data_IF_124058483031
#
_entry.id   IF_124058483031
#
_cell.length_a   1.000
_cell.length_b   1.000
_cell.length_c   1.000
_cell.angle_alpha   90.00
_cell.angle_beta   90.00
_cell.angle_gamma   90.00
#
_symmetry.space_group_name_H-M   'P 1'
#
loop_
_entity.id
_entity.type
_entity.pdbx_description
1 polymer ?
#
# COMPACT_ATOMS: atom_id res chain seq x y z
N UNK A 1 -30.12 -3.47 20.34
CA UNK A 1 -29.14 -2.76 21.26
C UNK A 1 -28.17 -3.26 21.69
N UNK A 2 -27.28 -3.82 21.23
CA UNK A 2 -25.95 -4.49 21.29
C UNK A 2 -25.46 -4.06 22.39
N UNK A 3 -24.92 -4.24 24.31
CA UNK A 3 -24.12 -3.77 25.00
C UNK A 3 -22.66 -3.81 24.36
N UNK A 4 -22.28 -2.92 24.60
CA UNK A 4 -20.98 -2.18 24.81
C UNK A 4 -20.34 -2.90 25.64
N UNK A 5 -19.36 -4.21 25.39
CA UNK A 5 -18.03 -4.63 26.77
C UNK A 5 -18.03 -3.50 27.65
N UNK A 6 -17.99 -3.46 28.83
CA UNK A 6 -17.32 -3.10 30.10
C UNK A 6 -15.66 -3.24 29.93
N UNK A 7 -15.07 -2.05 30.43
CA UNK A 7 -13.42 -2.14 30.51
C UNK A 7 -13.64 -3.16 31.19
N UNK A 8 -13.83 -3.76 32.20
CA UNK A 8 -13.74 -5.66 32.74
C UNK A 8 -13.17 -6.02 32.03
N UNK A 9 -13.72 -6.80 30.69
CA UNK A 9 -13.42 -7.87 30.02
C UNK A 9 -12.29 -7.74 28.78
N UNK A 10 -11.90 -6.42 28.79
CA UNK A 10 -10.65 -6.52 28.13
C UNK A 10 -8.89 -7.15 28.40
N UNK A 11 -9.44 -7.25 29.69
CA UNK A 11 -7.74 -7.14 30.37
C UNK A 11 -6.98 -7.90 30.48
N UNK A 12 -7.25 -9.15 30.29
CA UNK A 12 -6.46 -10.28 30.20
C UNK A 12 -5.64 -10.46 28.67
N UNK A 13 -5.54 -9.70 28.32
CA UNK A 13 -4.93 -9.48 26.74
C UNK A 13 -3.37 -8.41 26.77
N UNK A 14 -3.43 -7.26 27.16
CA UNK A 14 -1.84 -6.63 27.33
C UNK A 14 -1.08 -6.85 29.09
N UNK A 15 -1.86 -7.98 29.48
CA UNK A 15 -1.62 -8.84 30.49
C UNK A 15 0.30 -9.37 31.10
N UNK A 16 0.25 -9.76 29.32
CA UNK A 16 2.15 -10.46 29.37
C UNK A 16 3.33 -9.39 29.29
N UNK A 17 2.76 -8.00 28.93
CA UNK A 17 3.60 -7.62 28.39
C UNK A 17 3.30 -5.40 29.80
N UNK A 18 2.04 -5.47 29.43
CA UNK A 18 1.47 -4.06 30.01
C UNK A 18 1.50 -4.30 31.72
N UNK A 19 1.17 -4.82 32.77
CA UNK A 19 0.97 -5.34 34.19
C UNK A 19 1.62 -5.85 35.34
N UNK A 20 2.79 -5.26 35.50
CA UNK A 20 3.46 -5.50 36.98
C UNK A 20 3.41 -3.96 37.09
N UNK A 21 2.07 -3.73 38.20
CA UNK A 21 2.47 -2.26 39.03
C UNK A 21 1.24 -1.55 38.46
N UNK A 22 0.32 -1.35 39.37
CA UNK A 22 -0.86 -0.24 39.55
C UNK A 22 -1.66 -0.27 41.04
N UNK A 23 -0.87 -0.20 41.85
CA UNK A 23 -1.08 0.65 42.93
C UNK A 23 -0.46 0.85 44.54
N UNK A 24 -0.18 2.31 44.44
CA UNK A 24 -0.61 2.92 45.22
C UNK A 24 0.11 4.49 45.60
N UNK A 25 -0.63 5.22 45.28
CA UNK A 25 -0.46 6.75 46.59
C UNK A 25 0.12 7.82 46.20
N UNK A 26 -0.58 9.23 45.52
CA UNK A 26 -0.60 10.08 46.20
C UNK A 26 0.87 11.37 45.84
N UNK A 27 0.60 12.50 45.27
CA UNK A 27 1.18 13.75 45.70
C UNK A 27 2.92 14.39 44.93
N UNK A 28 2.48 15.39 44.01
CA UNK A 28 3.06 16.84 44.34
C UNK A 28 3.42 17.31 42.88
N UNK A 29 3.19 18.94 42.74
CA UNK A 29 2.75 19.90 42.15
C UNK A 29 3.88 20.10 40.94
N UNK A 30 3.54 20.70 40.09
CA UNK A 30 4.34 21.63 38.77
C UNK A 30 5.60 21.79 38.65
N UNK A 31 6.09 21.91 37.42
CA UNK A 31 5.73 23.22 36.93
C UNK A 31 6.31 23.38 35.25
N UNK A 32 5.76 24.04 34.35
CA UNK A 32 6.13 25.59 33.13
C UNK A 32 7.13 24.62 32.02
N UNK A 33 6.54 25.48 31.19
CA UNK A 33 6.96 25.26 29.69
C UNK A 33 8.45 25.92 29.49
N UNK A 34 9.13 25.30 28.54
CA UNK A 34 10.59 26.46 27.84
C UNK A 34 10.27 25.19 26.47
N UNK A 35 10.60 26.48 25.19
CA UNK A 35 10.41 26.29 23.97
C UNK A 35 11.55 25.30 23.25
N UNK A 36 11.12 24.52 22.40
CA UNK A 36 12.18 23.74 21.60
C UNK A 36 13.08 24.22 20.88
N UNK A 37 14.37 24.29 21.57
CA UNK A 37 15.81 25.03 21.10
C UNK A 37 15.85 23.88 19.91
N UNK A 38 16.75 24.44 18.82
CA UNK A 38 17.50 23.26 17.53
C UNK A 38 18.00 22.60 18.16
N UNK A 39 17.67 21.26 18.10
CA UNK A 39 18.37 20.00 18.43
C UNK A 39 19.87 19.62 17.65
N UNK A 40 21.06 20.24 17.80
CA UNK A 40 22.35 19.75 16.53
C UNK A 40 22.25 17.76 17.09
N UNK A 41 21.28 17.51 16.00
CA UNK A 41 21.42 16.25 16.00
C UNK A 41 22.86 15.53 15.71
N UNK A 42 23.31 14.76 16.64
CA UNK A 42 24.58 14.14 16.27
C UNK A 42 24.58 13.36 14.88
N UNK A 43 25.64 12.64 13.99
CA UNK A 43 25.70 12.13 12.71
C UNK A 43 25.09 11.03 12.85
N UNK A 44 25.18 10.13 14.53
CA UNK A 44 24.58 8.84 14.78
C UNK A 44 22.99 8.96 14.56
N UNK A 45 22.45 9.84 15.14
CA UNK A 45 21.06 9.87 14.93
C UNK A 45 20.34 10.31 13.59
N UNK A 46 20.59 10.78 12.95
CA UNK A 46 20.64 11.23 11.33
C UNK A 46 20.84 9.44 10.41
N UNK A 47 21.61 8.46 10.83
CA UNK A 47 21.81 7.69 10.46
C UNK A 47 20.96 6.63 10.66
N UNK A 48 20.45 6.30 12.02
CA UNK A 48 19.27 5.32 12.78
C UNK A 48 17.74 6.02 11.99
N UNK A 49 17.63 7.60 12.29
CA UNK A 49 16.37 8.07 11.46
C UNK A 49 16.33 7.55 10.01
N UNK A 50 17.25 7.88 9.16
CA UNK A 50 17.17 7.65 7.65
C UNK A 50 17.11 6.12 7.48
N UNK A 51 17.46 5.49 8.60
CA UNK A 51 17.33 3.90 8.79
C UNK A 51 15.35 3.00 8.63
N UNK A 52 15.18 4.06 10.11
CA UNK A 52 13.52 3.68 10.05
C UNK A 52 12.89 3.71 9.37
N UNK A 53 12.69 5.47 8.89
CA UNK A 53 12.07 6.15 7.44
C UNK A 53 12.39 5.34 6.47
N UNK A 54 13.46 4.59 5.71
CA UNK A 54 13.84 4.54 4.72
C UNK A 54 13.34 3.02 4.35
N UNK A 55 13.29 2.17 5.71
CA UNK A 55 11.84 0.91 6.08
C UNK A 55 10.63 1.11 5.47
N UNK A 56 9.95 2.15 5.59
CA UNK A 56 8.52 2.42 4.96
C UNK A 56 7.80 1.71 6.67
N UNK A 57 7.68 1.00 6.68
CA UNK A 57 6.91 -0.03 7.22
C UNK A 57 7.82 -2.06 7.77
N UNK A 58 8.42 -1.61 9.13
CA UNK A 58 9.27 -2.79 9.71
C UNK A 58 8.03 -3.64 10.24
N UNK A 59 8.19 -5.25 9.69
CA UNK A 59 7.33 -5.92 10.13
C UNK A 59 7.80 -7.20 10.68
N UNK A 60 7.51 -7.77 11.64
CA UNK A 60 8.30 -8.74 12.38
C UNK A 60 7.29 -9.77 11.56
N UNK A 61 7.91 -11.57 12.15
CA UNK A 61 7.31 -12.36 11.63
C UNK A 61 6.28 -12.81 12.44
N UNK A 62 5.70 -13.90 12.18
CA UNK A 62 4.42 -14.43 13.26
C UNK A 62 5.03 -14.64 14.52
N UNK A 63 4.46 -14.19 15.39
CA UNK A 63 5.29 -14.37 16.91
C UNK A 63 4.30 -15.00 17.45
N UNK A 64 4.22 -16.80 17.85
CA UNK A 64 3.38 -17.21 18.86
C UNK A 64 2.90 -16.45 20.06
N UNK A 65 1.09 -16.60 20.41
CA UNK A 65 1.26 -16.33 21.72
C UNK A 65 -0.04 -17.39 22.24
N UNK A 66 -0.28 -17.18 23.49
CA UNK A 66 -1.38 -17.93 23.89
C UNK A 66 -2.39 -18.13 23.18
N UNK A 67 -3.03 -17.80 22.02
CA UNK A 67 -4.15 -17.46 21.74
C UNK A 67 -4.28 -17.42 20.15
N UNK A 68 -2.78 -17.99 19.14
CA UNK A 68 -3.11 -17.92 18.23
C UNK A 68 -1.46 -17.24 17.94
N UNK A 69 -1.15 -16.18 17.32
CA UNK A 69 -0.48 -15.43 17.11
C UNK A 69 -0.62 -13.72 16.62
N UNK A 70 0.63 -13.38 16.86
CA UNK A 70 1.03 -11.63 16.35
C UNK A 70 1.60 -11.43 15.82
N UNK A 71 1.27 -10.05 14.29
CA UNK A 71 2.11 -9.69 13.68
C UNK A 71 2.41 -8.33 13.94
N UNK A 72 3.55 -7.35 14.25
CA UNK A 72 3.41 -6.26 14.64
C UNK A 72 4.20 -5.72 13.77
N UNK A 73 3.47 -4.36 13.00
CA UNK A 73 3.63 -3.67 11.71
C UNK A 73 3.83 -2.03 12.25
N UNK A 74 5.44 -1.81 12.03
CA UNK A 74 5.78 -0.08 12.23
C UNK A 74 5.68 0.36 11.34
N UNK A 75 5.80 1.91 11.21
CA UNK A 75 5.79 2.78 10.42
C UNK A 75 6.43 3.86 10.99
N UNK A 76 6.91 4.40 10.16
CA UNK A 76 8.42 5.67 10.85
C UNK A 76 8.10 6.75 9.72
N UNK A 77 7.96 8.05 10.60
CA UNK A 77 8.51 9.08 9.69
C UNK A 77 9.64 9.92 10.28
N UNK A 78 9.38 11.48 10.04
CA UNK A 78 10.71 11.95 10.81
C UNK A 78 10.71 11.86 11.97
N UNK A 79 9.05 12.25 12.92
CA UNK A 79 9.47 12.17 14.34
C UNK A 79 8.21 11.52 14.51
N UNK A 80 7.29 10.89 13.91
CA UNK A 80 6.25 9.98 14.14
C UNK A 80 5.99 8.59 13.87
N UNK A 81 5.61 7.62 14.54
CA UNK A 81 5.49 6.49 14.69
C UNK A 81 4.40 6.12 14.61
N UNK A 82 3.87 4.74 13.79
CA UNK A 82 2.35 4.05 13.91
C UNK A 82 2.83 2.65 13.93
N UNK A 83 2.30 2.01 14.97
CA UNK A 83 2.22 0.47 15.58
C UNK A 83 0.74 0.32 14.80
N UNK A 84 0.80 -0.84 14.20
CA UNK A 84 -0.19 -1.94 14.15
C UNK A 84 -0.38 -3.10 14.94
N UNK A 85 -0.91 -3.87 15.37
CA UNK A 85 -0.42 -5.46 15.69
C UNK A 85 -1.88 -6.30 15.23
N UNK A 86 -1.24 -6.79 14.15
CA UNK A 86 -2.48 -7.90 13.37
C UNK A 86 -2.48 -9.42 14.39
N UNK A 87 -3.51 -10.12 14.75
CA UNK A 87 -3.63 -10.91 15.46
C UNK A 87 -4.37 -12.27 14.50
N UNK A 88 -3.76 -12.71 14.66
CA UNK A 88 -4.32 -14.41 13.86
C UNK A 88 -4.65 -15.52 14.76
N UNK A 89 -5.67 -16.03 14.56
CA UNK A 89 -6.35 -17.42 15.25
C UNK A 89 -5.45 -18.32 15.24
N UNK A 90 -4.23 -18.84 14.26
CA UNK A 90 -3.26 -19.35 14.25
C UNK A 90 -2.31 -19.43 13.96
N UNK A 91 -1.04 -20.08 14.36
CA UNK A 91 -0.06 -19.98 14.62
C UNK A 91 1.38 -19.69 13.82
N UNK A 92 0.84 -19.74 12.08
CA UNK A 92 1.38 -19.43 10.84
C UNK A 92 0.85 -18.11 10.39
N UNK A 93 -0.19 -17.40 11.00
CA UNK A 93 -0.50 -16.17 10.80
C UNK A 93 -1.63 -16.14 9.00
N UNK A 94 -2.05 -17.24 9.05
CA UNK A 94 -2.67 -17.36 8.05
C UNK A 94 -4.50 -16.80 8.09
N UNK A 95 -5.24 -16.90 8.80
CA UNK A 95 -6.53 -16.68 9.75
C UNK A 95 -6.29 -15.58 10.68
N UNK A 96 -6.22 -14.24 9.73
CA UNK A 96 -6.28 -12.93 10.71
C UNK A 96 -8.02 -12.34 11.44
N UNK A 97 -7.52 -12.60 12.55
CA UNK A 97 -8.64 -12.59 13.48
C UNK A 97 -8.86 -10.45 13.32
N UNK A 98 -10.61 -10.43 12.31
CA UNK A 98 -10.08 -8.97 11.98
C UNK A 98 -11.09 -8.38 13.17
N UNK A 99 -11.52 -8.65 14.29
CA UNK A 99 -11.85 -8.03 15.58
C UNK A 99 -10.81 -7.37 16.63
N UNK A 100 -9.96 -8.34 16.71
CA UNK A 100 -8.57 -7.82 17.61
C UNK A 100 -7.31 -6.97 17.06
N UNK A 101 -7.97 -6.47 16.04
CA UNK A 101 -6.41 -5.47 15.45
C UNK A 101 -6.61 -4.70 16.92
N UNK A 102 -4.80 -3.96 17.10
CA UNK A 102 -4.55 -2.63 17.73
C UNK A 102 -3.94 -1.84 17.19
N UNK A 103 -4.03 -0.82 17.08
CA UNK A 103 -3.48 0.57 16.46
C UNK A 103 -2.70 1.87 17.55
N UNK A 104 -1.36 1.89 17.67
CA UNK A 104 -1.03 3.20 18.23
C UNK A 104 -0.11 3.77 17.53
N UNK A 105 0.06 5.06 17.96
CA UNK A 105 0.87 6.44 16.98
C UNK A 105 1.50 7.29 18.41
N UNK A 106 2.30 7.76 17.61
CA UNK A 106 2.99 8.55 18.72
C UNK A 106 3.93 9.29 17.92
N UNK A 107 4.75 9.94 18.72
CA UNK A 107 6.20 10.51 18.48
C UNK A 107 7.37 9.38 18.59
N UNK A 108 8.67 9.69 18.38
CA UNK A 108 9.84 8.89 18.71
C UNK A 108 10.98 9.67 18.91
N UNK A 109 11.64 9.93 19.78
CA UNK A 109 13.34 10.31 20.18
C UNK A 109 14.13 9.35 19.92
N UNK A 110 15.45 9.28 19.24
CA UNK A 110 16.62 8.64 18.78
C UNK A 110 17.48 9.18 20.45
N UNK A 111 18.29 8.32 20.82
CA UNK A 111 19.42 8.65 22.02
C UNK A 111 20.59 8.91 21.24
N UNK A 112 21.53 9.85 21.19
CA UNK A 112 22.25 10.87 20.56
C UNK A 112 23.26 9.65 20.63
N UNK A 113 23.58 8.82 21.03
CA UNK A 113 24.79 7.88 21.66
C UNK A 113 24.71 6.34 20.40
N UNK A 114 25.58 6.05 19.64
CA UNK A 114 25.34 4.43 19.34
C UNK A 114 26.01 3.79 20.53
N UNK A 115 25.62 3.03 21.12
CA UNK A 115 26.18 1.46 21.67
C UNK A 115 26.60 0.40 20.94
N UNK A 116 27.30 -0.31 22.27
CA UNK A 116 27.75 -1.61 21.79
C UNK A 116 27.08 -2.96 22.45
N UNK A 117 26.03 -3.23 21.82
CA UNK A 117 25.58 -4.00 22.95
C UNK A 117 26.49 -5.92 23.33
N UNK A 118 26.52 -6.42 24.07
CA UNK A 118 27.10 -7.29 24.46
C UNK A 118 27.35 -8.67 23.18
N UNK A 119 26.50 -8.60 22.46
CA UNK A 119 26.76 -9.69 21.04
C UNK A 119 27.29 -8.44 20.42
N UNK A 120 27.90 -7.68 20.08
CA UNK A 120 28.65 -6.68 19.51
C UNK A 120 27.77 -6.54 18.18
N UNK A 121 26.88 -6.29 17.96
CA UNK A 121 26.05 -5.20 17.29
C UNK A 121 25.44 -3.68 17.73
N UNK A 122 26.28 -2.54 16.96
CA UNK A 122 25.47 -1.31 16.89
C UNK A 122 24.28 -0.88 17.09
N UNK A 123 23.91 -0.66 18.04
CA UNK A 123 22.58 -0.59 18.48
C UNK A 123 22.26 1.28 19.01
N UNK A 124 21.09 1.24 19.29
CA UNK A 124 20.63 2.85 19.38
C UNK A 124 19.40 2.86 20.50
N UNK A 125 19.37 3.51 21.48
CA UNK A 125 18.23 3.50 22.54
C UNK A 125 17.09 4.64 21.78
N UNK A 126 16.04 4.04 21.24
CA UNK A 126 14.50 4.73 20.98
C UNK A 126 13.61 5.19 22.25
N UNK A 127 13.57 6.52 22.38
CA UNK A 127 12.06 6.57 22.97
C UNK A 127 10.95 6.78 22.14
N UNK A 128 9.52 5.88 22.37
CA UNK A 128 8.21 5.99 22.01
C UNK A 128 7.23 6.77 23.29
N UNK A 129 6.80 7.91 21.87
CA UNK A 129 5.63 8.80 23.17
C UNK A 129 4.52 8.48 22.60
N UNK A 130 3.26 8.32 22.99
CA UNK A 130 2.20 7.74 22.40
C UNK A 130 0.97 8.35 23.42
N UNK A 131 -0.27 9.87 23.18
CA UNK A 131 -1.07 10.08 23.83
C UNK A 131 -1.85 9.20 24.44
N UNK A 132 -1.46 7.93 24.54
CA UNK A 132 -2.41 7.39 25.54
C UNK A 132 -1.62 6.49 26.29
N UNK A 133 -0.45 7.12 26.44
CA UNK A 133 0.67 5.93 27.23
C UNK A 133 1.33 6.97 27.94
N UNK A 134 1.59 6.59 29.57
CA UNK A 134 1.75 7.44 30.18
C UNK A 134 2.93 7.75 30.45
N UNK A 135 4.01 7.12 30.20
CA UNK A 135 5.20 6.89 30.20
C UNK A 135 5.67 6.27 28.76
N UNK A 136 6.91 6.75 28.65
CA UNK A 136 7.83 6.49 27.12
C UNK A 136 7.82 4.80 27.14
N UNK A 137 7.77 4.58 26.31
CA UNK A 137 8.26 3.29 25.36
C UNK A 137 9.41 3.14 25.13
N UNK A 138 10.48 2.78 26.31
CA UNK A 138 11.98 2.40 25.68
C UNK A 138 12.37 1.39 24.67
N UNK A 139 13.26 1.26 23.99
CA UNK A 139 13.62 0.59 23.35
C UNK A 139 15.27 0.65 22.83
N UNK A 140 15.87 -0.52 22.18
CA UNK A 140 17.00 -0.74 21.98
C UNK A 140 16.92 -1.51 20.46
N UNK A 141 17.37 -0.65 19.33
CA UNK A 141 17.56 -0.78 18.18
C UNK A 141 18.50 -1.24 17.70
N UNK A 142 18.96 -2.32 16.51
CA UNK A 142 20.05 -2.72 15.76
C UNK A 142 19.63 -2.78 14.47
N UNK A 143 20.51 -2.04 13.86
CA UNK A 143 20.35 -2.12 12.38
C UNK A 143 21.46 -2.64 12.00
N UNK A 144 21.04 -3.78 10.59
CA UNK A 144 21.64 -4.78 10.39
C UNK A 144 21.52 -4.84 8.39
N UNK A 145 22.12 -4.97 7.91
CA UNK A 145 22.23 -5.06 5.74
C UNK A 145 20.90 -5.12 5.42
N UNK A 146 20.68 -6.92 5.96
CA UNK A 146 19.55 -7.58 5.86
C UNK A 146 17.89 -7.41 6.73
N UNK A 147 18.64 -7.30 8.03
CA UNK A 147 17.74 -7.42 9.22
C UNK A 147 18.24 -6.16 10.02
N UNK A 148 16.37 -6.12 10.63
CA UNK A 148 16.75 -5.17 11.75
C UNK A 148 16.32 -5.55 13.13
N UNK A 149 16.80 -5.10 14.05
CA UNK A 149 16.71 -6.07 15.44
C UNK A 149 15.84 -4.99 16.43
N UNK A 150 14.60 -4.88 16.79
CA UNK A 150 14.18 -3.90 17.59
C UNK A 150 13.56 -5.13 18.99
N UNK A 151 14.38 -4.60 20.29
CA UNK A 151 13.95 -5.07 21.84
C UNK A 151 13.02 -3.68 22.59
N UNK A 152 11.63 -3.49 22.76
CA UNK A 152 11.24 -3.31 23.53
C UNK A 152 11.15 -3.33 25.25
N UNK A 153 11.74 -2.32 25.76
CA UNK A 153 11.55 -2.29 27.20
C UNK A 153 10.60 -3.27 27.75
N UNK A 154 10.39 -3.88 28.91
CA UNK A 154 9.16 -3.68 30.12
C UNK A 154 9.34 -2.38 30.57
N UNK A 155 7.64 -1.95 30.90
CA UNK A 155 7.13 -0.78 31.26
C UNK A 155 7.84 -0.51 32.58
N UNK A 156 8.47 0.38 33.08
CA UNK A 156 9.18 0.88 34.22
C UNK A 156 10.38 0.30 34.57
N UNK A 157 11.26 -0.37 33.42
CA UNK A 157 12.44 -0.58 33.57
C UNK A 157 13.39 0.55 32.45
N UNK A 158 14.87 0.35 32.50
CA UNK A 158 15.74 0.86 31.79
C UNK A 158 15.60 0.27 30.31
N UNK A 159 16.14 0.85 29.57
CA UNK A 159 16.77 0.41 28.30
C UNK A 159 17.23 -0.92 28.31
N UNK A 160 16.67 -1.55 27.12
CA UNK A 160 17.25 -3.19 27.10
C UNK A 160 18.74 -2.81 26.74
N UNK A 161 19.60 -3.58 27.52
CA UNK A 161 21.38 -3.73 27.51
C UNK A 161 21.84 -4.63 26.35
N UNK A 162 20.49 -5.53 25.71
CA UNK A 162 21.01 -7.01 24.43
C UNK A 162 19.81 -7.06 23.90
N UNK A 163 20.38 -8.29 23.33
CA UNK A 163 18.97 -8.45 22.34
C UNK A 163 18.29 -10.23 22.04
N UNK A 164 18.82 -10.31 23.55
CA UNK A 164 18.42 -11.75 23.69
C UNK A 164 16.77 -12.54 23.65
N UNK A 165 16.21 -11.19 23.85
CA UNK A 165 14.66 -11.50 23.45
C UNK A 165 13.96 -10.77 22.44
N UNK A 166 14.98 -10.02 21.57
CA UNK A 166 15.00 -9.23 20.51
C UNK A 166 13.95 -9.65 19.24
N UNK A 167 13.28 -9.05 18.96
CA UNK A 167 12.07 -9.10 18.00
C UNK A 167 12.69 -9.34 16.33
N UNK A 168 12.93 -9.85 15.33
CA UNK A 168 13.74 -9.61 14.46
C UNK A 168 12.97 -8.82 13.58
N UNK A 169 13.05 -7.50 13.03
CA UNK A 169 12.00 -7.08 11.78
C UNK A 169 12.79 -7.36 10.94
N UNK A 170 12.43 -7.59 9.93
CA UNK A 170 11.93 -7.29 8.28
C UNK A 170 11.98 -5.89 8.14
N UNK A 171 12.77 -5.23 7.66
CA UNK A 171 12.25 -3.92 6.94
C UNK A 171 11.59 -4.62 5.45
N UNK A 172 10.25 -3.62 6.02
CA UNK A 172 9.67 -4.35 4.20
C UNK A 172 10.06 -3.94 3.55
N UNK A 173 10.33 -4.85 2.73
CA UNK A 173 11.68 -4.53 1.37
C UNK A 173 11.62 -3.16 0.96
N UNK A 174 12.10 -2.49 0.57
CA UNK A 174 12.54 -1.33 -0.01
C UNK A 174 11.56 -0.53 -1.04
N UNK A 175 10.52 0.01 -0.31
CA UNK A 175 8.99 0.43 -1.35
C UNK A 175 10.23 1.83 -1.56
N UNK A 176 10.72 2.31 -1.48
CA UNK A 176 11.74 3.15 -1.88
C UNK A 176 12.35 2.99 -3.33
N UNK A 177 10.73 3.20 -4.29
CA UNK A 177 10.70 3.15 -5.82
C UNK A 177 11.62 3.32 -6.43
N UNK A 178 13.28 2.23 -6.77
CA UNK A 178 14.05 3.21 -7.65
C UNK A 178 13.91 3.19 -8.74
N UNK A 179 14.33 3.74 -9.62
CA UNK A 179 13.81 4.07 -10.98
C UNK A 179 14.36 2.74 -11.38
N UNK A 180 15.24 2.01 -10.89
CA UNK A 180 15.25 0.34 -11.52
C UNK A 180 14.19 -0.72 -11.33
N UNK A 181 13.01 -0.15 -10.45
CA UNK A 181 12.27 -1.06 -10.29
C UNK A 181 11.09 -1.22 -11.12
N UNK A 182 10.93 -0.10 -11.61
CA UNK A 182 10.29 0.32 -12.90
C UNK A 182 10.91 -0.78 -14.36
N UNK A 183 12.31 -0.56 -14.70
CA UNK A 183 13.09 -0.63 -15.60
C UNK A 183 12.73 -2.18 -16.30
N UNK A 184 12.04 -1.57 -17.46
CA UNK A 184 11.33 -3.16 -18.38
C UNK A 184 10.01 -2.95 -18.83
N UNK A 185 9.65 -4.06 -19.48
CA UNK A 185 8.25 -3.90 -20.06
C UNK A 185 6.98 -4.69 -19.27
N UNK A 186 6.31 -3.93 -19.11
CA UNK A 186 4.88 -4.29 -18.29
C UNK A 186 3.99 -4.49 -18.88
N UNK A 187 2.73 -5.17 -18.75
CA UNK A 187 2.17 -5.83 -19.76
C UNK A 187 0.75 -6.21 -19.00
N UNK A 188 -0.53 -5.34 -19.09
CA UNK A 188 -1.73 -6.21 -18.54
C UNK A 188 -1.89 -7.47 -19.25
N UNK A 189 -2.69 -7.91 -18.84
CA UNK A 189 -3.92 -9.03 -19.49
C UNK A 189 -4.26 -8.14 -20.49
N UNK A 190 -5.06 -9.27 -21.36
CA UNK A 190 -5.93 -8.88 -22.24
C UNK A 190 -7.22 -8.64 -21.23
N UNK A 191 -7.74 -7.17 -21.59
CA UNK A 191 -8.86 -6.66 -20.71
C UNK A 191 -10.25 -6.74 -21.90
N UNK A 192 -11.49 -6.96 -21.28
CA UNK A 192 -12.41 -6.95 -21.93
C UNK A 192 -13.31 -5.71 -21.60
N UNK A 193 -13.55 -5.54 -22.83
CA UNK A 193 -14.44 -3.98 -22.58
C UNK A 193 -16.08 -4.44 -22.42
N UNK A 194 -17.02 -4.26 -22.51
CA UNK A 194 -18.43 -3.97 -22.59
C UNK A 194 -19.05 -4.02 -23.51
N UNK A 195 -18.14 -3.56 -24.76
CA UNK A 195 -18.99 -3.77 -26.18
C UNK A 195 -18.45 -4.95 -26.95
N UNK A 196 -17.61 -5.67 -26.32
CA UNK A 196 -17.01 -7.25 -27.05
C UNK A 196 -15.73 -6.70 -27.58
N UNK A 197 -15.05 -5.63 -27.55
CA UNK A 197 -13.65 -5.30 -28.08
C UNK A 197 -13.09 -5.55 -26.89
N UNK A 198 -11.82 -5.25 -26.80
CA UNK A 198 -10.37 -5.43 -25.85
C UNK A 198 -9.85 -4.79 -25.87
N UNK A 199 -8.83 -4.25 -24.61
CA UNK A 199 -7.74 -3.75 -24.51
C UNK A 199 -6.81 -4.29 -23.75
N UNK A 200 -5.62 -3.90 -24.28
CA UNK A 200 -4.43 -4.46 -24.05
C UNK A 200 -3.23 -2.76 -23.34
N UNK A 201 -2.54 -2.87 -22.47
CA UNK A 201 -2.18 -1.57 -21.93
C UNK A 201 -0.21 -2.39 -21.46
N UNK A 202 0.42 -1.65 -22.30
CA UNK A 202 1.78 -1.81 -21.98
C UNK A 202 2.60 -0.65 -21.75
N UNK A 203 3.69 -0.88 -20.43
CA UNK A 203 4.48 0.29 -20.42
C UNK A 203 6.11 0.08 -20.55
N UNK A 204 6.94 0.22 -21.77
CA UNK A 204 8.17 0.38 -21.51
C UNK A 204 9.05 1.16 -20.90
N UNK A 205 9.62 1.56 -19.87
CA UNK A 205 10.84 1.84 -18.37
C UNK A 205 11.88 1.69 -19.34
N UNK A 206 12.47 2.99 -19.27
CA UNK A 206 14.22 2.98 -19.14
C UNK A 206 14.84 4.30 -18.91
N UNK A 207 15.51 4.32 -18.24
CA UNK A 207 16.25 4.96 -17.25
C UNK A 207 15.65 6.85 -17.18
N UNK A 208 14.58 6.55 -16.48
CA UNK A 208 13.82 7.52 -16.46
C UNK A 208 12.90 8.42 -17.24
N UNK A 209 12.85 7.47 -18.44
CA UNK A 209 11.90 7.68 -19.83
C UNK A 209 10.91 6.38 -19.93
N UNK A 210 9.72 6.83 -20.59
CA UNK A 210 8.53 5.52 -20.41
C UNK A 210 8.07 5.49 -21.95
N UNK A 211 7.11 4.59 -22.35
CA UNK A 211 6.67 4.74 -23.91
C UNK A 211 5.19 4.31 -23.34
N UNK A 212 4.15 4.47 -22.75
CA UNK A 212 2.80 3.66 -22.87
C UNK A 212 2.40 3.22 -24.55
N UNK A 213 2.62 2.20 -24.09
CA UNK A 213 1.49 1.64 -25.87
C UNK A 213 0.14 0.95 -25.12
N UNK A 214 -0.97 1.48 -25.73
CA UNK A 214 -2.01 1.25 -26.22
C UNK A 214 -2.66 0.56 -27.53
N UNK A 215 -3.27 -0.86 -27.48
CA UNK A 215 -3.88 -1.52 -28.21
C UNK A 215 -5.21 -1.99 -27.97
N UNK A 216 -6.13 -1.68 -28.81
CA UNK A 216 -7.41 -2.08 -28.98
C UNK A 216 -7.87 -2.99 -30.26
N UNK A 217 -8.55 -3.91 -29.40
CA UNK A 217 -9.13 -4.87 -30.62
C UNK A 217 -10.50 -4.99 -30.92
N UNK A 218 -10.51 -5.68 -31.74
CA UNK A 218 -12.29 -5.64 -32.30
C UNK A 218 -12.78 -6.78 -31.48
N UNK A 219 -12.08 -7.98 -30.77
CA UNK A 219 -12.59 -9.12 -30.30
C UNK A 219 -12.15 -8.94 -29.28
N UNK A 220 -13.09 -9.90 -28.17
CA UNK A 220 -12.68 -10.19 -26.93
C UNK A 220 -11.67 -10.77 -26.13
N UNK A 221 -10.67 -11.53 -27.13
CA UNK A 221 -9.64 -12.32 -27.27
C UNK A 221 -8.41 -11.94 -27.62
N UNK A 222 -8.49 -10.44 -27.23
CA UNK A 222 -7.09 -9.89 -28.25
C UNK A 222 -6.66 -10.28 -29.40
N UNK A 223 -7.25 -11.03 -30.43
CA UNK A 223 -7.07 -11.57 -31.49
C UNK A 223 -6.72 -10.53 -32.55
N UNK A 224 -7.90 -9.90 -32.65
CA UNK A 224 -7.77 -9.27 -34.21
C UNK A 224 -7.64 -7.42 -33.86
N UNK A 225 -6.26 -7.25 -33.58
CA UNK A 225 -6.09 -6.13 -33.76
C UNK A 225 -6.48 -4.63 -34.76
N UNK A 226 -7.27 -3.66 -34.14
CA UNK A 226 -8.11 -2.55 -34.57
C UNK A 226 -7.51 -1.18 -34.61
N UNK A 227 -6.91 -0.79 -33.61
CA UNK A 227 -5.87 0.38 -33.34
C UNK A 227 -4.69 0.00 -31.94
N UNK A 228 -3.54 0.81 -32.58
CA UNK A 228 -3.05 0.54 -31.84
C UNK A 228 -1.88 2.54 -31.56
N UNK A 229 -1.51 2.80 -30.70
CA UNK A 229 -1.38 4.02 -30.41
C UNK A 229 0.38 3.79 -29.37
N UNK A 230 0.79 4.30 -29.93
CA UNK A 230 2.93 4.57 -28.81
C UNK A 230 2.42 5.84 -27.52
N UNK A 231 2.76 5.95 -26.74
CA UNK A 231 3.15 7.67 -26.17
C UNK A 231 4.35 7.61 -25.54
N UNK A 232 4.98 8.20 -26.22
CA UNK A 232 6.62 8.47 -25.28
C UNK A 232 6.25 9.59 -24.08
N UNK A 233 7.58 9.30 -23.03
CA UNK A 233 7.15 10.36 -22.15
C UNK A 233 8.63 10.02 -20.86
N UNK A 234 8.52 11.29 -19.66
CA UNK A 234 9.73 11.06 -18.90
C UNK A 234 8.58 10.37 -17.49
N UNK A 235 9.23 10.33 -16.54
CA UNK A 235 8.98 9.36 -15.50
C UNK A 235 9.91 10.02 -14.00
N UNK A 236 8.68 10.77 -13.90
CA UNK A 236 9.33 10.95 -11.96
C UNK A 236 8.91 10.28 -11.06
N UNK A 237 9.64 9.67 -10.31
CA UNK A 237 9.29 8.89 -9.03
C UNK A 237 9.07 9.99 -8.22
N UNK A 238 7.62 9.96 -7.74
CA UNK A 238 8.12 10.85 -5.88
C UNK A 238 8.63 9.87 -5.13
N UNK A 239 8.27 10.24 -3.66
CA UNK A 239 8.09 9.63 -2.53
C UNK A 239 7.32 8.49 -2.14
N UNK A 240 7.57 7.41 -1.44
CA UNK A 240 7.04 6.39 -0.98
C UNK A 240 5.68 6.59 0.03
N UNK A 241 4.24 6.28 0.17
CA UNK A 241 3.09 6.92 0.79
C UNK A 241 2.47 5.97 1.39
N UNK A 242 1.79 5.65 2.22
CA UNK A 242 0.77 4.99 2.57
C UNK A 242 -0.56 5.14 2.34
N UNK A 243 -1.77 4.45 1.33
CA UNK A 243 -2.51 4.63 1.19
C UNK A 243 -3.84 4.40 1.83
N UNK A 244 -4.59 4.74 1.55
CA UNK A 244 -5.90 5.18 2.76
C UNK A 244 -6.85 3.45 2.73
N UNK A 245 -6.70 2.78 1.77
CA UNK A 245 -6.33 1.06 1.83
C UNK A 245 -5.34 0.66 2.84
N UNK A 246 -4.25 0.92 3.10
CA UNK A 246 -3.54 0.59 3.88
C UNK A 246 -2.32 -0.21 3.05
N UNK A 247 -2.14 0.19 1.97
CA UNK A 247 -0.68 -0.37 1.56
C UNK A 247 0.05 0.23 1.29
N UNK A 248 1.63 0.21 1.09
CA UNK A 248 2.75 1.13 0.61
C UNK A 248 2.75 1.26 -0.74
N UNK A 249 2.82 2.43 -1.16
CA UNK A 249 2.73 2.81 -2.97
C UNK A 249 3.85 3.81 -2.93
N UNK A 250 4.34 3.88 -4.08
CA UNK A 250 5.35 5.04 -4.54
C UNK A 250 4.67 6.02 -5.54
N UNK A 251 4.41 7.20 -5.54
CA UNK A 251 4.40 8.12 -6.14
C UNK A 251 4.94 8.19 -7.57
N UNK A 252 4.18 7.81 -8.75
CA UNK A 252 4.93 8.02 -10.02
C UNK A 252 4.47 9.09 -10.80
N UNK A 253 5.03 10.01 -11.55
CA UNK A 253 4.33 11.03 -12.30
C UNK A 253 4.93 10.73 -14.18
N UNK A 254 4.21 10.58 -14.79
CA UNK A 254 3.77 10.10 -16.36
C UNK A 254 3.80 11.83 -17.20
N UNK A 255 5.32 12.40 -17.09
CA UNK A 255 5.11 13.07 -18.36
C UNK A 255 5.20 12.98 -19.83
N UNK A 256 3.52 12.67 -20.47
CA UNK A 256 3.61 12.47 -21.55
C UNK A 256 4.29 13.49 -22.87
N UNK A 257 5.20 13.17 -23.51
CA UNK A 257 5.32 14.29 -24.35
C UNK A 257 4.58 14.71 -25.38
N UNK A 258 3.22 14.34 -25.26
CA UNK A 258 2.32 15.36 -25.95
C UNK A 258 1.34 14.49 -24.88
N UNK A 259 0.77 15.49 -24.26
CA UNK A 259 -0.41 15.06 -23.18
C UNK A 259 -0.57 15.56 -21.84
N UNK A 260 0.14 16.11 -21.43
CA UNK A 260 0.35 16.77 -19.67
C UNK A 260 1.24 15.29 -19.37
N UNK A 261 0.43 15.88 -17.72
CA UNK A 261 1.33 14.27 -16.74
C UNK A 261 0.18 13.44 -16.42
N UNK A 262 0.24 12.95 -15.89
CA UNK A 262 -0.52 12.14 -15.06
C UNK A 262 0.33 11.41 -13.73
N UNK A 263 -0.60 11.66 -12.58
CA UNK A 263 -0.27 11.21 -12.07
C UNK A 263 -0.38 9.84 -10.88
N UNK A 264 0.25 9.19 -10.67
CA UNK A 264 -0.20 7.64 -10.09
C UNK A 264 0.20 7.37 -8.81
N UNK A 265 -0.42 6.03 -8.67
CA UNK A 265 0.47 5.62 -7.07
C UNK A 265 0.93 4.25 -7.97
N UNK A 266 2.14 3.92 -7.33
CA UNK A 266 2.05 2.34 -7.76
C UNK A 266 3.07 1.12 -6.83
N UNK A 267 2.78 0.25 -6.55
CA UNK A 267 3.46 -0.73 -6.05
C UNK A 267 3.78 -2.24 -6.26
N UNK A 268 4.93 -2.39 -6.31
CA UNK A 268 5.42 -3.81 -6.92
C UNK A 268 5.11 -5.09 -6.15
N UNK A 269 5.01 -6.19 -6.94
CA UNK A 269 4.81 -7.05 -5.89
C UNK A 269 5.47 -8.58 -6.58
N UNK A 270 5.27 -10.03 -6.34
CA UNK A 270 5.14 -10.87 -7.31
C UNK A 270 3.94 -12.02 -7.36
N UNK A 271 3.51 -12.17 -8.24
CA UNK A 271 2.78 -13.10 -8.27
C UNK A 271 3.13 -14.78 -7.18
N UNK A 272 1.99 -15.17 -7.33
CA UNK A 272 1.89 -16.77 -6.68
C UNK A 272 2.99 -17.47 -7.63
N UNK A 273 3.58 -17.04 -8.89
CA UNK A 273 4.04 -17.60 -9.71
C UNK A 273 5.11 -17.16 -9.84
N UNK A 274 5.88 -16.51 -9.15
CA UNK A 274 6.93 -15.77 -8.85
C UNK A 274 7.08 -14.52 -9.92
N UNK A 275 6.33 -14.32 -11.21
CA UNK A 275 6.58 -13.32 -11.55
C UNK A 275 6.48 -12.13 -11.08
N UNK A 276 7.36 -11.03 -11.72
CA UNK A 276 7.27 -9.27 -10.78
C UNK A 276 5.52 -8.85 -11.82
N UNK A 277 5.03 -8.22 -10.62
CA UNK A 277 3.94 -7.86 -11.09
C UNK A 277 4.02 -6.14 -10.52
N UNK A 278 3.45 -5.42 -11.06
CA UNK A 278 2.92 -3.92 -10.85
C UNK A 278 1.90 -3.53 -10.87
N UNK A 279 1.52 -3.46 -10.24
CA UNK A 279 -0.16 -2.38 -9.66
C UNK A 279 -0.06 -1.28 -9.70
N UNK A 280 -0.84 -0.71 -10.39
CA UNK A 280 -0.63 1.09 -10.43
C UNK A 280 -2.11 1.45 -10.43
N UNK A 281 -2.52 2.51 -9.44
CA UNK A 281 -3.70 3.34 -9.67
C UNK A 281 -3.40 5.06 -10.57
N UNK A 282 -4.17 5.44 -11.29
CA UNK A 282 -4.44 6.10 -12.07
C UNK A 282 -5.01 7.52 -11.58
N UNK A 283 -4.47 8.89 -11.54
CA UNK A 283 -5.32 10.10 -11.11
C UNK A 283 -6.64 10.13 -11.57
N UNK A 284 -7.57 10.62 -10.67
CA UNK A 284 -9.01 11.24 -10.49
C UNK A 284 -9.18 12.28 -11.47
N UNK A 285 -10.32 12.44 -12.42
CA UNK A 285 -10.70 13.15 -13.26
C UNK A 285 -10.55 14.95 -12.64
N UNK A 286 -10.06 15.26 -11.51
CA UNK A 286 -9.82 16.51 -11.14
C UNK A 286 -8.16 16.46 -11.40
N UNK A 287 -7.44 15.52 -12.12
CA UNK A 287 -5.88 15.34 -11.79
C UNK A 287 -5.16 15.33 -10.74
N UNK A 288 -5.66 15.48 -9.79
CA UNK A 288 -5.24 14.87 -8.25
C UNK A 288 -4.71 13.15 -8.41
N UNK A 289 -3.64 12.73 -7.29
CA UNK A 289 -2.82 12.18 -7.43
C UNK A 289 -4.10 11.42 -6.43
N UNK A 290 -4.13 9.56 -7.00
CA UNK A 290 -5.02 9.58 -5.61
C UNK A 290 -4.57 9.02 -4.71
N UNK A 291 -5.70 8.50 -3.64
CA UNK A 291 -5.15 8.25 -2.28
C UNK A 291 -5.20 6.97 -1.83
N UNK A 292 -5.33 6.02 -2.71
CA UNK A 292 -5.72 4.35 -2.88
C UNK A 292 -5.01 3.87 -4.01
N UNK A 293 -4.90 2.49 -3.49
CA UNK A 293 -4.17 1.83 -4.65
C UNK A 293 -5.29 0.82 -5.66
N UNK A 294 -6.14 0.86 -4.67
CA UNK A 294 -7.62 0.42 -5.50
C UNK A 294 -8.24 1.49 -5.95
N UNK A 295 -9.14 1.09 -7.25
CA UNK A 295 -8.92 -0.05 -8.04
C UNK A 295 -7.32 0.32 -9.00
N UNK A 296 -6.66 -0.84 -9.22
CA UNK A 296 -5.44 -1.41 -9.70
C UNK A 296 -5.43 -1.46 -11.13
N UNK A 297 -4.47 -0.99 -11.86
CA UNK A 297 -4.56 -1.92 -13.18
C UNK A 297 -3.30 -2.66 -12.87
N UNK A 298 -3.18 -3.76 -12.92
CA UNK A 298 -2.01 -4.91 -12.89
C UNK A 298 -1.54 -5.31 -14.22
N UNK A 299 0.50 -5.48 -14.04
CA UNK A 299 1.16 -5.02 -15.22
C UNK A 299 1.86 -6.48 -14.59
N UNK A 300 2.40 -7.15 -15.62
CA UNK A 300 3.16 -7.87 -15.54
C UNK A 300 4.45 -7.96 -16.44
N UNK A 301 5.65 -8.24 -15.70
CA UNK A 301 6.97 -8.38 -16.14
C UNK A 301 6.98 -8.60 -17.39
N UNK A 302 7.14 -8.91 -18.73
CA UNK A 302 7.69 -9.31 -19.65
C UNK A 302 9.36 -9.60 -19.14
N UNK A 303 9.39 -10.91 -19.19
CA UNK A 303 11.03 -11.67 -19.69
C UNK A 303 11.61 -10.85 -20.46
N UNK A 304 13.45 -10.78 -20.21
CA UNK A 304 14.29 -10.20 -21.72
C UNK A 304 14.32 -10.99 -22.83
N UNK A 305 13.29 -11.79 -22.96
CA UNK A 305 13.06 -12.67 -24.16
C UNK A 305 12.41 -11.69 -25.40
N UNK A 306 13.19 -11.04 -26.11
CA UNK A 306 13.02 -10.04 -27.04
C UNK A 306 11.36 -10.46 -27.84
N UNK A 307 10.38 -10.17 -27.40
CA UNK A 307 9.02 -10.10 -28.17
C UNK A 307 9.58 -9.90 -29.66
N UNK A 308 9.62 -10.78 -30.20
CA UNK A 308 9.45 -11.23 -31.71
C UNK A 308 7.36 -10.50 -32.28
N UNK A 309 8.05 -9.63 -33.10
CA UNK A 309 6.84 -8.93 -33.66
C UNK A 309 5.61 -10.34 -34.05
N UNK A 310 5.78 -11.21 -34.13
CA UNK A 310 4.77 -11.85 -34.77
C UNK A 310 4.97 -12.99 -33.52
N UNK A 311 4.86 -12.66 -31.89
CA UNK A 311 3.98 -13.45 -31.21
C UNK A 311 3.08 -13.72 -31.39
N UNK A 312 2.48 -14.70 -31.24
CA UNK A 312 0.82 -15.12 -31.13
C UNK A 312 0.71 -15.26 -29.45
N UNK A 313 -0.28 -14.22 -29.26
CA UNK A 313 -0.65 -14.05 -28.17
C UNK A 313 -0.71 -14.93 -27.06
N UNK A 314 0.08 -15.26 -26.26
CA UNK A 314 0.08 -16.50 -25.43
C UNK A 314 -1.19 -16.22 -24.45
N UNK A 315 -2.02 -17.82 -24.66
CA UNK A 315 -3.23 -18.12 -23.97
C UNK A 315 -3.58 -17.49 -22.66
N UNK A 316 -4.16 -16.10 -22.73
CA UNK A 316 -4.42 -15.21 -21.75
C UNK A 316 -4.21 -16.65 -20.65
N UNK A 317 -2.88 -16.49 -19.41
CA UNK A 317 -3.32 -17.09 -18.16
C UNK A 317 -3.83 -15.85 -17.22
N UNK A 318 -5.18 -16.41 -17.34
CA UNK A 318 -6.24 -15.94 -16.00
C UNK A 318 -5.44 -14.75 -15.13
N UNK A 319 -5.56 -13.94 -15.20
CA UNK A 319 -5.03 -13.08 -14.11
C UNK A 319 -5.71 -13.38 -12.40
N UNK A 320 -4.53 -14.84 -12.15
CA UNK A 320 -4.90 -14.79 -10.77
C UNK A 320 -4.90 -13.45 -9.77
N UNK A 321 -5.65 -13.52 -8.82
CA UNK A 321 -5.70 -12.39 -7.90
C UNK A 321 -4.10 -12.13 -7.65
N UNK A 322 -3.58 -11.08 -7.62
CA UNK A 322 -2.53 -10.40 -7.17
C UNK A 322 -2.37 -9.97 -5.88
N UNK A 323 -1.74 -10.68 -4.83
CA UNK A 323 -1.59 -10.46 -3.10
C UNK A 323 -0.19 -9.76 -3.12
N UNK A 324 -0.85 -8.33 -2.26
CA UNK A 324 -0.13 -7.05 -2.09
C UNK A 324 -0.22 -6.96 -0.27
N UNK A 325 0.74 -7.20 0.17
CA UNK A 325 1.30 -7.60 1.23
C UNK A 325 -0.19 -7.81 2.37
N UNK A 326 -0.89 -9.34 1.70
CA UNK A 326 -1.77 -9.64 2.26
C UNK A 326 -3.04 -9.05 1.59
N UNK A 327 -3.40 -8.57 0.90
CA UNK A 327 -4.42 -7.91 0.38
C UNK A 327 -4.85 -8.32 -1.39
N UNK A 328 -5.74 -9.06 -1.61
CA UNK A 328 -6.47 -9.47 -3.15
C UNK A 328 -6.45 -8.31 -3.68
N UNK A 329 -6.17 -7.41 -4.63
CA UNK A 329 -6.31 -6.69 -5.97
C UNK A 329 -7.04 -7.71 -6.93
N UNK A 330 -8.66 -6.46 -7.38
CA UNK A 330 -9.22 -6.84 -8.14
C UNK A 330 -8.79 -6.06 -9.47
N UNK A 331 -8.25 -6.48 -10.62
CA UNK A 331 -8.77 -5.87 -11.79
C UNK A 331 -9.52 -4.85 -11.83
N UNK A 332 -10.01 -4.05 -12.11
CA UNK A 332 -11.22 -3.34 -13.40
C UNK A 332 -10.77 -2.13 -14.13
N UNK A 333 -11.89 -2.00 -15.62
CA UNK A 333 -11.75 -1.07 -16.08
C UNK A 333 -12.51 0.12 -15.26
N UNK A 334 -11.70 1.23 -15.14
CA UNK A 334 -12.94 2.44 -14.65
C UNK A 334 -13.56 3.10 -16.15
N UNK A 335 -14.48 3.86 -15.52
CA UNK A 335 -15.32 4.58 -17.11
C UNK A 335 -14.22 5.70 -17.13
N UNK A 336 -13.23 6.40 -16.25
CA UNK A 336 -12.76 7.24 -16.38
C UNK A 336 -11.09 6.55 -17.01
N UNK A 337 -11.16 5.87 -17.67
CA UNK A 337 -9.87 5.52 -18.50
C UNK A 337 -10.91 4.94 -19.75
N UNK A 338 -12.34 4.68 -20.01
CA UNK A 338 -13.15 4.50 -21.17
C UNK A 338 -12.67 5.92 -21.87
N UNK A 339 -13.03 6.84 -20.86
CA UNK A 339 -13.41 8.21 -22.00
C UNK A 339 -11.75 8.85 -22.15
N UNK A 340 -10.35 8.30 -21.65
CA UNK A 340 -9.11 8.57 -22.05
C UNK A 340 -8.88 8.18 -23.57
N UNK A 341 -9.56 7.07 -23.47
CA UNK A 341 -9.35 5.87 -24.70
C UNK A 341 -9.97 6.53 -25.97
N UNK A 342 -10.94 6.67 -25.61
CA UNK A 342 -11.67 7.53 -26.37
C UNK A 342 -11.22 8.95 -27.12
N UNK A 343 -10.69 9.31 -26.39
CA UNK A 343 -9.74 10.66 -26.27
C UNK A 343 -8.48 10.53 -27.28
N UNK A 344 -7.69 9.65 -27.16
CA UNK A 344 -6.47 9.30 -27.74
C UNK A 344 -6.15 8.70 -28.71
N UNK A 345 -6.95 7.56 -28.86
CA UNK A 345 -7.47 6.88 -29.90
C UNK A 345 -8.54 6.54 -30.69
N UNK A 346 -9.02 7.34 -30.08
CA UNK A 346 -10.76 7.62 -31.03
C UNK A 346 -11.46 6.38 -30.15
N UNK A 347 -11.31 5.57 -29.59
CA UNK A 347 -12.00 4.19 -29.02
C UNK A 347 -13.79 5.30 -29.03
N UNK A 348 -14.52 5.02 -30.05
CA UNK A 348 -15.80 5.19 -29.78
C UNK A 348 -16.81 4.19 -29.15
N UNK A 349 -16.35 3.49 -27.96
CA UNK A 349 -16.99 2.52 -27.56
C UNK A 349 -17.97 2.59 -26.09
N UNK A 350 -19.19 3.32 -26.76
CA UNK A 350 -20.60 3.00 -25.93
C UNK A 350 -21.86 3.55 -27.03
N UNK A 351 -22.63 2.59 -27.00
CA UNK A 351 -24.02 3.00 -27.09
C UNK A 351 -24.36 2.84 -26.02
N UNK A 352 -24.94 3.98 -25.03
CA UNK A 352 -25.60 3.91 -23.76
C UNK A 352 -26.92 3.22 -24.40
N UNK A 353 -27.46 1.87 -24.40
CA UNK A 353 -28.66 1.44 -24.52
C UNK A 353 -29.38 1.79 -22.99
N UNK A 354 -30.32 3.33 -23.02
CA UNK A 354 -31.05 3.91 -21.97
C UNK A 354 -31.36 2.70 -21.23
N UNK A 355 -31.21 2.07 -20.13
CA UNK A 355 -32.00 0.87 -19.39
C UNK A 355 -32.85 1.77 -18.16
N UNK A 356 -34.06 2.85 -19.46
CA UNK A 356 -35.08 3.37 -18.66
C UNK A 356 -36.43 3.36 -19.81
N UNK A 357 -36.28 3.66 -21.09
CA UNK A 357 -37.13 3.39 -21.79
C UNK A 357 -38.40 2.50 -22.03
N UNK A 358 -37.87 1.43 -21.58
CA UNK A 358 -38.77 0.07 -21.67
C UNK A 358 -39.63 -0.98 -21.11
N UNK A 359 -40.01 0.09 -20.16
CA UNK A 359 -41.11 0.08 -19.05
C UNK A 359 -42.24 1.28 -19.55
N UNK A 360 -42.87 1.75 -20.38
CA UNK A 360 -44.03 2.69 -20.73
C UNK A 360 -44.80 2.29 -21.52
N UNK A 361 -44.42 1.16 -22.48
CA UNK A 361 -45.31 0.71 -23.89
C UNK A 361 -46.07 -0.89 -23.36
N UNK A 362 -45.83 -1.32 -21.85
CA UNK A 362 -46.51 -2.69 -21.62
C UNK A 362 -47.72 -2.07 -20.82
N UNK A 363 -48.80 -1.55 -20.70
CA UNK A 363 -50.03 -1.65 -20.39
C UNK A 363 -51.24 -1.32 -21.30
N UNK A 364 -51.78 -2.07 -21.10
CA UNK A 364 -53.16 -1.81 -22.17
C UNK A 364 -54.50 -0.66 -22.38
N UNK A 365 -54.48 -0.11 -23.14
CA UNK A 365 -56.48 -0.39 -23.59
C UNK A 365 -56.59 0.87 -22.06
N UNK A 366 -57.41 2.33 -22.61
CA UNK A 366 -58.21 2.87 -22.40
C UNK A 366 -58.37 3.71 -23.67
N UNK A 367 -59.97 3.51 -24.60
CA UNK A 367 -60.76 3.88 -25.28
C UNK A 367 -61.15 5.41 -26.10
N UNK A 368 -61.13 5.75 -27.13
CA UNK A 368 -61.27 6.62 -27.32
C UNK A 368 -62.16 7.67 -27.03
N UNK A 369 -61.14 8.75 -27.88
CA UNK A 369 -62.83 9.84 -27.78
C UNK A 369 -62.40 11.10 -29.06
N UNK A 370 -62.78 10.77 -29.95
CA UNK A 370 -63.18 11.72 -31.09
C UNK A 370 -62.28 13.19 -31.18
N UNK A 371 -61.75 12.98 -32.65
CA UNK A 371 -61.92 14.73 -33.46
C UNK A 371 -61.06 14.80 -34.02
N UNK A 372 -60.54 15.15 -35.24
CA UNK A 372 -61.55 15.42 -36.72
C UNK A 372 -61.75 16.65 -36.78
N UNK A 373 -60.67 17.03 -37.49
CA UNK A 373 -61.09 18.43 -38.50
C UNK A 373 -59.69 18.15 -39.42
N UNK A 374 -60.78 18.50 -40.83
CA UNK A 374 -60.76 18.54 -42.01
C UNK A 374 -60.25 17.28 -43.16
#
# INVERSE_FOLDING_TARGET
MNKIPSTKELVPYLRRFVLLIMMTLLLACSSDNDNPTEVNTSRGNKEVSEALQKGSTWKTGCIPDEKGSEVAIWSFTLTDFSLKLDRYSDSACANKDNESSFNLSGTYEVGSEEITSPEGYKAWEIDFTAPDVSEPLLSLVALSDDKSKMLMAEPDTNHPSDFSDAVEFTSGEKGQGTPKDLEGSWDTSCLEAKDGNSIFLGYDFKKGQFTETIIIYSDANCKTEDKKGKFPGKTVIGKTVSTDDGFTATELDLEFDEGGAEKLLYATTKTESGRDALAVSRTTEDGSRPTSLEPAFVYLRQGDSKRSSNSEVNEAEPLGYIEIQGHILTPELTSEYEEKLQRDVGFSGYTIRDSSEELRDLLPNQEGLRSGTW
#
